data_IF_192885584237
#
_entry.id   IF_192885584237
#
_cell.length_a   1.000
_cell.length_b   1.000
_cell.length_c   1.000
_cell.angle_alpha   90.00
_cell.angle_beta   90.00
_cell.angle_gamma   90.00
#
_symmetry.space_group_name_H-M   'P 1'
#
loop_
_entity.id
_entity.type
_entity.pdbx_description
1 polymer ?
#
# COMPACT_ATOMS: atom_id res chain seq x y z
N UNK A 1 -4.24 41.32 -12.02
CA UNK A 1 -3.70 40.92 -12.85
C UNK A 1 -2.80 39.76 -12.45
N UNK A 2 -3.03 38.71 -11.33
CA UNK A 2 -1.81 38.07 -11.06
C UNK A 2 -1.91 36.15 -11.72
N UNK A 3 -1.04 36.26 -12.10
CA UNK A 3 -1.57 34.78 -12.97
C UNK A 3 -1.38 33.57 -12.07
N UNK A 4 -1.83 33.01 -11.70
CA UNK A 4 -1.95 31.32 -11.49
C UNK A 4 -1.23 30.82 -12.19
N UNK A 5 -0.31 30.52 -11.18
CA UNK A 5 1.04 29.87 -11.88
C UNK A 5 1.43 28.57 -11.40
N UNK A 6 0.71 28.41 -10.17
CA UNK A 6 0.87 27.60 -8.75
C UNK A 6 0.18 26.06 -9.05
N UNK A 7 -0.97 26.66 -9.44
CA UNK A 7 -1.91 24.85 -9.48
C UNK A 7 -1.31 24.26 -10.83
N UNK A 8 -1.31 24.77 -11.90
CA UNK A 8 -1.16 23.72 -13.17
C UNK A 8 0.71 23.11 -12.94
N UNK A 9 1.38 23.27 -11.56
CA UNK A 9 2.77 22.50 -11.57
C UNK A 9 1.90 21.10 -10.81
N UNK A 10 1.21 21.56 -10.04
CA UNK A 10 0.43 20.53 -8.70
C UNK A 10 -0.07 19.67 -9.90
N UNK A 11 -1.06 20.26 -10.77
CA UNK A 11 -1.98 18.83 -11.65
C UNK A 11 -1.14 18.17 -12.02
N UNK A 12 -0.12 18.72 -13.12
CA UNK A 12 1.26 17.89 -13.92
C UNK A 12 1.53 16.70 -13.00
N UNK A 13 1.68 17.21 -11.93
CA UNK A 13 2.62 16.34 -10.74
C UNK A 13 1.46 15.44 -10.40
N UNK A 14 0.64 15.39 -10.38
CA UNK A 14 -1.12 14.52 -10.02
C UNK A 14 -0.83 13.57 -10.91
N UNK A 15 -1.08 14.31 -12.28
CA UNK A 15 -1.22 13.13 -13.90
C UNK A 15 0.15 12.42 -13.77
N UNK A 16 0.45 12.90 -13.70
CA UNK A 16 2.38 12.07 -14.32
C UNK A 16 2.36 10.71 -12.92
N UNK A 17 1.99 10.90 -12.14
CA UNK A 17 1.72 10.13 -10.59
C UNK A 17 0.74 8.93 -11.09
N UNK A 18 -0.27 9.25 -11.36
CA UNK A 18 -1.10 8.41 -12.08
C UNK A 18 -0.72 8.02 -13.46
N UNK A 19 -0.31 8.23 -14.09
CA UNK A 19 0.30 7.61 -15.25
C UNK A 19 1.09 6.64 -15.03
N UNK A 20 1.78 6.53 -14.04
CA UNK A 20 2.79 5.55 -13.41
C UNK A 20 2.18 4.81 -12.54
N UNK A 21 0.74 4.86 -11.96
CA UNK A 21 0.20 3.90 -11.76
C UNK A 21 -0.48 2.84 -12.32
N UNK A 22 -0.95 3.88 -13.21
CA UNK A 22 -1.72 3.08 -14.23
C UNK A 22 -0.75 1.68 -15.00
N UNK A 23 0.72 2.95 -15.74
CA UNK A 23 1.27 1.53 -16.05
C UNK A 23 1.71 0.78 -14.93
N UNK A 24 1.81 0.76 -13.60
CA UNK A 24 2.20 -0.36 -12.86
C UNK A 24 1.40 -1.45 -12.93
N UNK A 25 -0.25 -0.90 -12.55
CA UNK A 25 -1.16 -1.63 -12.71
C UNK A 25 -1.75 -2.56 -14.14
N UNK A 26 -0.82 -1.78 -15.33
CA UNK A 26 -1.25 -2.64 -16.74
C UNK A 26 0.08 -3.59 -16.86
N UNK A 27 1.32 -4.00 -15.86
CA UNK A 27 2.00 -4.75 -16.34
C UNK A 27 1.30 -6.71 -15.59
N UNK A 28 1.58 -7.12 -16.90
CA UNK A 28 0.71 -8.66 -16.67
C UNK A 28 1.70 -9.51 -15.43
N UNK A 29 2.70 -8.98 -14.61
CA UNK A 29 3.12 -9.61 -13.58
C UNK A 29 2.48 -9.57 -12.22
N UNK A 30 1.80 -8.09 -12.64
CA UNK A 30 1.50 -7.93 -10.99
C UNK A 30 -0.51 -8.05 -11.36
N UNK A 31 -0.98 -7.92 -9.79
CA UNK A 31 -2.00 -8.66 -9.56
C UNK A 31 -2.87 -7.20 -8.32
N UNK A 32 -3.98 -6.85 -8.36
CA UNK A 32 -4.28 -6.34 -7.72
C UNK A 32 -4.93 -7.47 -6.80
N UNK A 33 -5.06 -7.51 -5.28
CA UNK A 33 -5.73 -8.20 -4.26
C UNK A 33 -6.60 -7.61 -3.63
N UNK A 34 -7.40 -8.24 -3.50
CA UNK A 34 -8.97 -7.59 -2.99
C UNK A 34 -9.21 -8.08 -1.33
N UNK A 35 -9.40 -7.14 -0.15
CA UNK A 35 -9.74 -8.16 1.00
C UNK A 35 -10.34 -9.27 0.91
N UNK A 36 -10.42 -10.55 1.27
CA UNK A 36 -11.39 -11.95 1.55
C UNK A 36 -12.78 -11.03 2.28
N UNK A 37 -13.19 -12.61 2.99
CA UNK A 37 -14.37 -11.95 3.49
C UNK A 37 -13.84 -12.70 4.87
N UNK A 38 -12.26 -13.12 4.90
CA UNK A 38 -11.47 -12.95 6.46
C UNK A 38 -11.17 -11.51 6.76
N UNK A 39 -11.09 -10.51 6.48
CA UNK A 39 -10.21 -9.65 6.08
C UNK A 39 -10.24 -8.54 7.61
N UNK A 40 -11.78 -8.59 8.04
CA UNK A 40 -12.60 -8.07 9.34
C UNK A 40 -11.85 -8.78 10.44
N UNK A 41 -11.44 -9.77 10.37
CA UNK A 41 -11.04 -10.35 11.58
C UNK A 41 -9.62 -10.63 11.80
N UNK A 42 -9.08 -10.88 10.70
CA UNK A 42 -7.51 -10.66 10.45
C UNK A 42 -6.80 -9.56 11.23
N UNK A 43 -7.87 -8.21 10.03
CA UNK A 43 -7.21 -6.88 10.95
C UNK A 43 -7.48 -6.45 11.86
N UNK A 44 -8.29 -6.63 12.57
CA UNK A 44 -8.72 -6.35 13.80
C UNK A 44 -7.68 -7.57 15.21
N UNK A 45 -7.20 -8.44 14.68
CA UNK A 45 -6.16 -8.60 15.50
C UNK A 45 -5.30 -8.03 15.17
N UNK A 46 -4.79 -7.20 14.58
CA UNK A 46 -3.48 -6.57 14.08
C UNK A 46 -3.42 -5.20 14.67
N UNK A 47 -5.03 -4.40 14.51
CA UNK A 47 -5.13 -3.40 14.57
C UNK A 47 -4.62 -3.05 16.50
N UNK A 48 -4.79 -4.30 17.30
CA UNK A 48 -4.72 -4.39 18.47
C UNK A 48 -2.85 -4.02 19.00
N UNK A 49 -2.05 -4.34 17.70
CA UNK A 49 -0.78 -3.89 17.99
C UNK A 49 -0.17 -2.54 17.04
N UNK A 50 -1.64 -2.00 16.42
CA UNK A 50 -0.55 -1.26 15.25
C UNK A 50 -0.36 0.32 15.60
N UNK A 51 -1.31 0.92 16.86
CA UNK A 51 -1.20 2.20 17.28
C UNK A 51 -1.94 3.02 15.94
N UNK A 52 -0.87 3.61 15.38
CA UNK A 52 -1.36 4.76 14.52
C UNK A 52 -0.69 4.12 13.11
N UNK A 53 -0.53 2.84 12.81
CA UNK A 53 -0.05 1.93 11.44
C UNK A 53 -1.16 1.13 10.80
N UNK A 54 -2.48 1.70 10.78
CA UNK A 54 -3.69 1.41 10.62
C UNK A 54 -3.46 0.69 9.03
N UNK A 55 -2.93 1.74 8.18
CA UNK A 55 -3.07 1.42 7.00
C UNK A 55 -1.81 0.27 6.53
N UNK A 56 -0.82 0.07 7.24
CA UNK A 56 0.31 -1.10 7.50
C UNK A 56 -0.53 -2.48 7.37
N UNK A 57 -0.90 -2.36 9.08
CA UNK A 57 -2.18 -3.41 9.34
C UNK A 57 -3.04 -3.89 8.23
N UNK A 58 -3.58 -2.75 7.52
CA UNK A 58 -4.62 -3.62 6.31
C UNK A 58 -3.40 -3.99 5.34
N UNK A 59 -2.27 -3.16 4.85
CA UNK A 59 -1.14 -4.09 3.92
C UNK A 59 -0.90 -5.73 4.53
N UNK A 60 -0.89 -5.93 5.72
CA UNK A 60 -0.30 -6.86 6.54
C UNK A 60 -1.43 -8.12 6.40
N UNK A 61 -2.98 -7.24 6.93
CA UNK A 61 -3.83 -8.94 6.88
C UNK A 61 -3.82 -8.70 5.47
N UNK A 62 -3.56 -8.29 4.13
CA UNK A 62 -3.86 -8.78 2.94
C UNK A 62 -2.62 -9.26 2.66
N UNK A 63 -1.41 -9.49 3.15
CA UNK A 63 -0.39 -10.49 3.13
C UNK A 63 -0.87 -11.99 3.77
N UNK A 64 -0.99 -12.18 5.04
CA UNK A 64 -1.92 -13.07 5.68
C UNK A 64 -2.95 -13.94 5.17
N UNK A 65 -3.67 -13.13 4.06
CA UNK A 65 -4.99 -13.67 3.65
C UNK A 65 -4.67 -14.44 2.43
N UNK A 66 -3.41 -14.10 1.60
CA UNK A 66 -2.63 -14.86 0.53
C UNK A 66 -2.01 -15.65 0.72
N UNK A 67 -1.28 -15.51 1.71
CA UNK A 67 0.03 -16.25 1.85
C UNK A 67 1.32 -15.64 1.55
N UNK A 68 1.26 -14.42 1.39
CA UNK A 68 2.46 -13.93 0.93
C UNK A 68 3.45 -12.93 1.82
N UNK A 69 4.54 -12.61 1.60
CA UNK A 69 4.92 -11.68 1.94
C UNK A 69 4.94 -9.51 1.79
N UNK A 70 5.56 -9.19 2.43
CA UNK A 70 5.31 -7.28 2.06
C UNK A 70 6.84 -7.52 1.83
N UNK A 71 7.02 -6.81 0.54
CA UNK A 71 8.37 -6.49 0.11
C UNK A 71 8.55 -5.05 0.60
N UNK A 72 9.34 -4.46 1.05
CA UNK A 72 9.46 -2.76 1.75
C UNK A 72 10.48 -2.71 2.60
N UNK A 73 10.89 -1.58 2.79
CA UNK A 73 11.93 -1.09 3.50
C UNK A 73 11.83 -0.44 4.89
N UNK A 74 10.56 -0.84 5.09
CA UNK A 74 9.75 -0.44 6.81
C UNK A 74 9.77 -1.42 7.32
N UNK A 75 10.76 -1.25 8.60
CA UNK A 75 10.91 -2.14 9.47
C UNK A 75 9.55 -2.10 10.82
N UNK A 76 8.68 -1.39 10.37
CA UNK A 76 7.27 -1.24 11.74
C UNK A 76 6.23 -2.57 11.03
N UNK A 77 6.83 -3.36 9.67
CA UNK A 77 5.67 -4.26 9.24
C UNK A 77 6.19 -5.84 9.97
N UNK A 78 7.40 -6.15 11.12
CA UNK A 78 7.80 -6.83 11.84
C UNK A 78 7.05 -7.01 12.63
N UNK A 79 6.37 -6.32 12.82
CA UNK A 79 5.58 -6.06 14.59
C UNK A 79 3.84 -7.26 14.41
N UNK A 80 3.53 -7.10 13.02
CA UNK A 80 2.74 -7.79 12.60
C UNK A 80 2.84 -9.08 12.35
N UNK A 81 3.64 -9.58 12.30
CA UNK A 81 4.44 -10.96 12.34
C UNK A 81 4.28 -11.54 11.02
N UNK A 82 4.69 -10.79 10.29
CA UNK A 82 4.34 -11.02 8.59
C UNK A 82 5.77 -11.82 7.93
N UNK A 83 5.91 -12.13 6.74
CA UNK A 83 6.85 -12.42 6.17
C UNK A 83 7.15 -10.94 5.82
N UNK A 84 8.75 -10.05 5.86
CA UNK A 84 9.26 -9.06 5.32
C UNK A 84 10.53 -9.63 4.29
N UNK A 85 9.97 -8.91 3.39
CA UNK A 85 11.28 -9.40 2.27
C UNK A 85 11.72 -7.87 1.99
N UNK A 86 13.40 -7.35 2.06
CA UNK A 86 14.16 -6.03 1.95
C UNK A 86 13.81 -6.23 -0.10
N UNK A 87 13.40 -5.10 -0.71
CA UNK A 87 13.86 -5.39 -2.31
C UNK A 87 15.27 -5.26 -2.77
N UNK A 88 15.64 -5.62 -3.97
CA UNK A 88 17.33 -5.88 -4.43
C UNK A 88 17.00 -3.86 -4.48
#
# INVERSE_FOLDING_TARGET
>A
MMRSRGLTRLADGAAQAFDLIDAWLATPAGVVVEPTVRHRAILRGLLDTAGNLSNDAHLAALAVEYGGAVATFDRDFERFGVRVVIPA
#
